data_IF_560475416146
#
_entry.id   IF_560475416146
#
_cell.length_a   1.000
_cell.length_b   1.000
_cell.length_c   1.000
_cell.angle_alpha   90.00
_cell.angle_beta   90.00
_cell.angle_gamma   90.00
#
_symmetry.space_group_name_H-M   'P 1'
#
loop_
_entity.id
_entity.type
_entity.pdbx_description
1 polymer ?
#
# COMPACT_ATOMS: atom_id res chain seq x y z
N UNK A 1 -43.11 -71.02 30.93
CA UNK A 1 -42.12 -70.47 32.51
C UNK A 1 -40.76 -69.67 31.68
N UNK A 2 -40.70 -68.44 32.03
CA UNK A 2 -39.37 -67.84 31.56
C UNK A 2 -39.04 -67.70 30.88
N UNK A 3 -38.29 -66.26 30.19
CA UNK A 3 -37.88 -64.93 31.04
C UNK A 3 -37.80 -64.21 29.74
N UNK A 4 -38.43 -62.39 30.46
CA UNK A 4 -37.89 -61.36 29.41
C UNK A 4 -35.96 -61.21 29.44
N UNK A 5 -35.65 -60.01 28.76
CA UNK A 5 -34.77 -59.39 28.43
C UNK A 5 -34.24 -58.47 27.11
N UNK A 6 -34.28 -57.46 26.69
CA UNK A 6 -33.45 -57.06 25.46
C UNK A 6 -32.22 -56.21 26.23
N UNK A 7 -30.63 -55.84 25.87
CA UNK A 7 -30.82 -54.51 24.96
C UNK A 7 -29.32 -54.73 24.03
N UNK A 8 -28.84 -53.70 23.17
CA UNK A 8 -28.60 -52.90 23.49
C UNK A 8 -28.18 -51.84 22.37
N UNK A 9 -28.06 -50.16 22.39
CA UNK A 9 -27.81 -49.48 21.44
C UNK A 9 -26.32 -49.80 20.81
N UNK A 10 -26.27 -49.51 19.67
CA UNK A 10 -25.14 -49.03 18.97
C UNK A 10 -25.34 -47.25 18.45
N UNK A 11 -24.95 -46.03 19.53
CA UNK A 11 -25.15 -45.25 19.37
C UNK A 11 -24.39 -44.30 19.91
N UNK A 12 -22.67 -44.90 19.32
CA UNK A 12 -21.61 -44.03 18.98
C UNK A 12 -20.56 -43.66 18.23
N UNK A 13 -21.05 -42.65 16.95
CA UNK A 13 -19.74 -42.42 16.30
C UNK A 13 -20.28 -40.78 15.48
N UNK A 14 -20.77 -39.85 16.34
CA UNK A 14 -21.36 -38.65 15.75
C UNK A 14 -21.23 -37.29 16.53
N UNK A 15 -19.92 -37.31 17.46
CA UNK A 15 -20.10 -36.43 18.18
C UNK A 15 -17.82 -35.98 17.80
N UNK A 16 -17.38 -37.22 17.19
CA UNK A 16 -15.87 -36.19 16.61
C UNK A 16 -15.76 -35.93 15.56
N UNK A 17 -16.63 -35.49 14.58
CA UNK A 17 -16.78 -35.07 13.26
C UNK A 17 -16.69 -33.37 13.31
N UNK A 18 -17.56 -32.78 14.54
CA UNK A 18 -18.25 -31.44 14.81
C UNK A 18 -17.04 -30.81 14.92
N UNK A 19 -15.99 -31.50 15.66
CA UNK A 19 -14.86 -30.37 16.69
C UNK A 19 -13.93 -30.22 15.54
N UNK A 20 -13.43 -31.10 14.75
CA UNK A 20 -12.53 -30.56 13.70
C UNK A 20 -13.22 -29.90 12.51
N UNK A 21 -14.37 -29.73 12.40
CA UNK A 21 -14.98 -28.68 11.40
C UNK A 21 -14.62 -27.07 12.50
N UNK A 22 -15.04 -27.21 13.41
CA UNK A 22 -14.90 -26.07 14.13
C UNK A 22 -13.40 -25.34 14.24
N UNK A 23 -12.59 -26.31 14.21
CA UNK A 23 -11.02 -26.17 14.70
C UNK A 23 -10.11 -25.35 13.16
N UNK A 24 -10.73 -26.11 12.47
CA UNK A 24 -10.28 -25.72 10.68
C UNK A 24 -10.60 -24.29 10.26
N UNK A 25 -11.84 -23.90 10.76
CA UNK A 25 -12.64 -22.81 10.08
C UNK A 25 -11.97 -21.69 11.01
N UNK A 26 -11.42 -21.65 12.55
CA UNK A 26 -11.15 -20.88 13.47
C UNK A 26 -9.35 -20.75 13.26
N UNK A 27 -8.48 -21.21 12.74
CA UNK A 27 -7.28 -20.97 11.93
C UNK A 27 -7.19 -20.44 10.86
N UNK A 28 -8.43 -20.47 9.91
CA UNK A 28 -8.21 -19.99 8.62
C UNK A 28 -8.57 -18.05 8.59
N UNK A 29 -8.91 -17.73 9.41
CA UNK A 29 -9.60 -16.30 9.68
C UNK A 29 -8.67 -15.45 10.59
N UNK A 30 -7.49 -16.81 11.46
CA UNK A 30 -6.55 -16.03 12.21
C UNK A 30 -5.41 -15.90 11.38
N UNK A 31 -4.88 -17.13 10.55
CA UNK A 31 -3.69 -16.61 9.52
C UNK A 31 -4.29 -15.60 8.70
N UNK A 32 -5.59 -15.57 7.95
CA UNK A 32 -6.00 -14.19 7.13
C UNK A 32 -5.76 -12.76 7.94
N UNK A 33 -6.20 -12.62 9.21
CA UNK A 33 -6.23 -11.40 10.34
C UNK A 33 -4.41 -11.32 10.04
N UNK A 34 -3.36 -12.32 10.91
CA UNK A 34 -2.29 -11.89 10.63
C UNK A 34 -1.36 -12.27 8.90
N UNK A 35 -1.82 -12.37 7.95
CA UNK A 35 -1.98 -11.89 6.64
C UNK A 35 -1.82 -10.35 6.45
N UNK A 36 -3.09 -9.81 7.18
CA UNK A 36 -4.03 -8.30 7.07
C UNK A 36 -2.76 -7.40 7.80
N UNK A 37 -2.69 -7.89 8.71
CA UNK A 37 -2.15 -7.06 9.74
C UNK A 37 -0.45 -6.64 9.48
N UNK A 38 0.02 -7.85 8.39
CA UNK A 38 1.01 -7.60 7.89
C UNK A 38 1.41 -6.74 6.71
N UNK A 39 0.34 -6.29 6.01
CA UNK A 39 -0.09 -5.16 5.08
C UNK A 39 -0.08 -4.01 5.60
N UNK A 40 -0.33 -3.70 6.64
CA UNK A 40 -0.32 -2.25 7.51
C UNK A 40 0.82 -2.01 8.38
N UNK A 41 1.47 -3.07 8.76
CA UNK A 41 2.56 -3.12 9.38
C UNK A 41 3.96 -2.71 8.53
N UNK A 42 4.22 -1.08 8.92
CA UNK A 42 5.85 -0.43 8.69
C UNK A 42 5.54 -0.40 6.98
N UNK A 43 4.90 0.77 6.75
CA UNK A 43 5.47 2.21 5.92
C UNK A 43 5.73 3.02 7.50
N UNK A 44 7.10 3.08 7.56
CA UNK A 44 7.25 4.09 8.59
C UNK A 44 6.78 5.47 7.96
N UNK A 45 6.33 6.33 8.62
CA UNK A 45 5.64 7.57 8.18
C UNK A 45 7.19 8.32 6.96
N UNK A 46 6.55 8.94 6.21
CA UNK A 46 7.46 8.69 5.95
C UNK A 46 7.76 10.73 5.58
N UNK A 47 9.46 10.81 6.57
CA UNK A 47 9.53 12.20 6.73
C UNK A 47 9.94 12.99 5.33
N UNK A 48 9.14 14.05 5.42
CA UNK A 48 9.28 14.79 3.79
C UNK A 48 10.36 15.98 4.64
N UNK A 49 11.13 16.62 3.52
CA UNK A 49 11.83 17.51 4.24
C UNK A 49 10.99 18.67 3.44
N UNK A 50 10.10 18.37 2.78
CA UNK A 50 9.55 19.63 1.59
C UNK A 50 8.25 19.06 1.48
N UNK A 51 7.01 19.45 1.30
CA UNK A 51 5.80 19.33 0.82
C UNK A 51 5.95 18.85 -0.67
N UNK A 52 5.35 17.70 -0.28
CA UNK A 52 4.88 16.33 -1.46
C UNK A 52 4.27 16.82 -2.55
N UNK A 53 5.03 16.38 -3.97
CA UNK A 53 4.60 16.83 -5.24
C UNK A 53 3.36 14.95 -5.25
N UNK A 54 2.43 15.88 -5.42
CA UNK A 54 0.93 14.75 -5.87
C UNK A 54 0.69 15.28 -7.30
N UNK A 55 0.08 14.09 -7.76
CA UNK A 55 0.07 14.02 -8.53
C UNK A 55 -1.36 12.88 -9.30
N UNK A 56 -2.32 12.97 -9.75
CA UNK A 56 -3.23 11.86 -9.52
C UNK A 56 -3.69 12.23 -10.99
N UNK A 57 -3.49 10.95 -12.23
CA UNK A 57 -4.23 10.49 -13.35
C UNK A 57 -5.11 8.78 -12.83
N UNK A 58 -6.48 9.44 -13.28
CA UNK A 58 -7.59 8.09 -13.14
C UNK A 58 -7.71 7.45 -11.50
N UNK A 59 -7.25 6.13 -11.76
CA UNK A 59 -6.58 5.17 -10.50
C UNK A 59 -5.66 5.61 -9.91
N UNK A 60 -4.29 5.94 -10.63
CA UNK A 60 -3.17 6.07 -10.63
C UNK A 60 -2.68 7.42 -9.63
N UNK A 61 -1.75 7.29 -8.31
CA UNK A 61 -1.70 8.54 -7.73
C UNK A 61 0.14 8.47 -7.70
N UNK A 62 1.05 9.39 -8.33
CA UNK A 62 2.63 9.43 -8.30
C UNK A 62 2.39 10.44 -7.26
N UNK A 63 3.48 10.06 -6.16
CA UNK A 63 4.03 10.53 -4.94
C UNK A 63 5.00 10.99 -5.48
N UNK A 64 6.01 12.41 -5.45
CA UNK A 64 7.69 12.84 -5.66
C UNK A 64 7.93 13.27 -4.19
N UNK A 65 8.38 13.02 -3.90
CA UNK A 65 9.03 13.38 -2.31
C UNK A 65 10.34 13.63 -2.08
N UNK A 66 10.83 14.48 -1.45
CA UNK A 66 12.11 14.81 -0.98
C UNK A 66 12.26 14.41 0.91
N UNK A 67 13.24 13.20 0.60
CA UNK A 67 13.74 12.60 1.82
C UNK A 67 15.15 13.52 2.16
N UNK A 68 15.77 12.74 3.49
CA UNK A 68 16.79 12.82 4.21
C UNK A 68 17.88 12.54 3.23
N UNK A 69 17.96 11.15 2.47
CA UNK A 69 18.68 10.50 1.68
C UNK A 69 18.71 10.76 0.57
N UNK A 70 18.03 10.98 0.08
CA UNK A 70 17.96 12.06 -1.50
C UNK A 70 15.80 12.30 -2.22
N UNK A 71 15.53 11.64 -3.53
CA UNK A 71 14.24 11.45 -3.66
C UNK A 71 13.60 10.67 -3.90
N UNK A 72 12.77 10.95 -3.86
CA UNK A 72 11.51 9.34 -3.57
C UNK A 72 10.61 9.21 -4.43
N UNK A 73 10.03 8.43 -5.62
CA UNK A 73 9.09 8.26 -6.76
C UNK A 73 8.32 7.16 -6.09
N UNK A 74 7.18 7.20 -5.41
CA UNK A 74 6.41 6.26 -5.35
C UNK A 74 5.13 6.29 -6.53
N UNK A 75 4.73 5.23 -6.50
CA UNK A 75 3.36 5.33 -7.39
C UNK A 75 2.35 4.34 -6.81
N UNK A 76 1.50 4.84 -6.49
CA UNK A 76 0.20 3.85 -6.27
C UNK A 76 -0.77 3.20 -7.17
N UNK A 77 -1.98 2.60 -6.70
CA UNK A 77 -2.93 2.13 -7.42
C UNK A 77 -4.11 2.38 -6.19
N UNK A 78 -5.21 2.95 -6.54
CA UNK A 78 -6.52 3.23 -6.17
C UNK A 78 -7.48 2.00 -6.22
N UNK A 79 -8.10 1.31 -5.03
CA UNK A 79 -8.37 0.07 -5.27
C UNK A 79 -9.66 0.31 -4.84
N UNK A 80 -10.72 0.49 -5.37
CA UNK A 80 -12.33 0.95 -5.00
C UNK A 80 -12.95 -0.01 -4.07
N UNK A 81 -12.36 -1.61 -3.81
CA UNK A 81 -13.04 -2.01 -2.97
C UNK A 81 -12.65 -1.62 -1.76
N UNK A 82 -11.49 -1.70 -1.71
CA UNK A 82 -11.28 -0.83 0.25
C UNK A 82 -10.67 0.14 0.28
N UNK A 83 -11.75 1.24 -0.77
CA UNK A 83 -11.15 2.74 -0.41
C UNK A 83 -9.63 2.74 0.44
N UNK A 84 -8.69 2.73 -0.45
CA UNK A 84 -7.13 2.14 -0.45
C UNK A 84 -6.29 2.56 -1.40
N UNK A 85 -5.19 3.14 -1.55
CA UNK A 85 -4.54 3.14 -2.43
C UNK A 85 -3.32 2.13 -1.98
N UNK A 86 -2.45 1.28 -2.43
CA UNK A 86 -1.85 0.53 -2.89
C UNK A 86 -0.65 1.17 -3.16
N UNK A 87 0.80 0.82 -3.10
CA UNK A 87 1.60 1.18 -3.65
C UNK A 87 2.55 -0.24 -4.42
N UNK A 88 2.87 0.55 -5.36
CA UNK A 88 2.74 -0.63 -6.56
C UNK A 88 4.21 -0.86 -7.41
N UNK A 89 4.99 0.76 -7.28
CA UNK A 89 6.56 0.92 -6.61
C UNK A 89 6.70 1.97 -6.02
N UNK A 90 7.84 1.57 -5.52
CA UNK A 90 9.02 2.87 -5.13
C UNK A 90 9.91 2.58 -5.41
N UNK A 91 10.48 3.95 -5.97
CA UNK A 91 12.03 4.09 -6.24
C UNK A 91 13.06 5.24 -5.92
N UNK A 92 13.92 5.51 -5.16
CA UNK A 92 15.06 6.15 -4.38
C UNK A 92 15.99 7.04 -5.91
N UNK A 93 16.11 8.04 -5.97
CA UNK A 93 17.48 8.24 -7.07
C UNK A 93 18.17 9.25 -6.06
N UNK A 94 19.20 10.12 -6.39
CA UNK A 94 20.48 10.70 -5.73
C UNK A 94 19.98 12.35 -6.06
N UNK A 95 19.20 12.54 -7.66
CA UNK A 95 19.08 13.88 -8.34
C UNK A 95 17.36 14.32 -8.32
N UNK A 96 17.09 15.69 -7.99
CA UNK A 96 15.66 15.72 -8.35
C UNK A 96 15.41 15.82 -9.77
N UNK A 97 16.24 15.71 -10.99
CA UNK A 97 16.00 15.96 -12.17
C UNK A 97 16.03 14.61 -12.60
N UNK A 98 16.42 13.53 -12.00
CA UNK A 98 15.79 11.82 -12.55
C UNK A 98 14.91 11.38 -12.05
N UNK A 99 14.38 12.10 -10.54
CA UNK A 99 13.08 11.24 -10.28
C UNK A 99 12.28 12.09 -11.31
N UNK A 100 12.10 13.55 -11.48
CA UNK A 100 11.46 14.02 -12.75
C UNK A 100 11.53 13.56 -14.16
N UNK A 101 12.95 13.01 -14.34
CA UNK A 101 12.82 12.31 -15.59
C UNK A 101 11.93 10.81 -15.68
N UNK A 102 11.96 10.50 -14.81
CA UNK A 102 11.56 9.14 -14.70
C UNK A 102 10.16 9.18 -14.16
N UNK A 103 9.42 9.91 -13.71
CA UNK A 103 7.63 10.29 -13.32
C UNK A 103 7.49 11.07 -14.81
N UNK A 104 8.01 11.69 -15.38
CA UNK A 104 7.78 12.08 -17.26
C UNK A 104 7.62 10.67 -18.02
N UNK A 105 8.80 9.94 -18.02
CA UNK A 105 8.65 8.90 -18.49
C UNK A 105 7.76 7.65 -18.73
N UNK A 106 7.25 7.66 -17.24
CA UNK A 106 6.34 6.52 -16.79
C UNK A 106 4.45 6.85 -16.89
N UNK A 107 4.79 8.57 -17.03
CA UNK A 107 3.03 9.36 -17.82
C UNK A 107 3.16 9.69 -19.27
N UNK A 108 4.30 8.98 -20.14
CA UNK A 108 4.26 9.17 -21.13
C UNK A 108 3.31 8.58 -22.56
N UNK A 109 2.91 7.01 -21.66
CA UNK A 109 2.13 6.19 -22.20
C UNK A 109 1.01 6.39 -22.10
N UNK A 110 0.56 7.98 -21.29
CA UNK A 110 -0.73 8.29 -20.88
C UNK A 110 -1.26 9.37 -21.70
N UNK A 111 -0.33 9.57 -22.73
CA UNK A 111 -0.46 10.53 -23.80
C UNK A 111 0.24 12.03 -23.47
N UNK A 112 0.63 12.68 -24.87
CA UNK A 112 1.33 13.22 -24.71
C UNK A 112 0.78 14.71 -24.28
N UNK A 113 -0.26 15.13 -24.08
CA UNK A 113 -1.39 15.99 -23.40
C UNK A 113 -0.76 16.16 -21.86
N UNK A 114 -1.12 14.80 -21.79
CA UNK A 114 -1.04 14.28 -19.95
C UNK A 114 0.63 14.94 -19.46
N UNK A 115 1.25 14.18 -20.18
CA UNK A 115 2.56 14.40 -19.76
C UNK A 115 3.07 15.64 -19.74
N UNK A 116 2.69 16.67 -20.93
CA UNK A 116 2.93 18.08 -20.82
C UNK A 116 2.30 18.88 -20.11
N UNK A 117 1.12 18.50 -19.51
CA UNK A 117 0.57 19.09 -18.10
C UNK A 117 1.20 18.75 -16.88
N UNK A 118 1.54 17.73 -16.81
CA UNK A 118 2.49 16.98 -15.92
C UNK A 118 4.07 17.96 -15.71
N UNK A 119 4.65 17.23 -17.17
CA UNK A 119 5.79 18.72 -16.80
C UNK A 119 5.95 19.94 -16.50
N UNK A 120 4.61 20.81 -16.38
CA UNK A 120 4.40 22.11 -16.29
C UNK A 120 4.38 22.25 -14.53
N UNK A 121 3.23 20.94 -14.15
CA UNK A 121 3.30 21.25 -13.00
C UNK A 121 4.36 20.39 -11.79
N UNK A 122 5.10 19.72 -12.67
CA UNK A 122 6.27 19.34 -11.83
C UNK A 122 7.10 20.44 -11.94
N UNK A 123 7.76 20.70 -13.21
CA UNK A 123 8.35 22.18 -12.81
C UNK A 123 8.42 23.10 -11.90
N UNK A 124 6.83 23.30 -11.86
CA UNK A 124 6.33 24.59 -11.10
C UNK A 124 6.31 24.54 -9.17
N UNK A 125 6.19 22.80 -9.26
CA UNK A 125 6.47 22.39 -8.08
C UNK A 125 7.88 22.25 -7.64
N UNK A 126 9.08 22.23 -8.22
CA UNK A 126 10.55 22.09 -8.29
C UNK A 126 10.97 23.84 -7.52
N UNK A 127 10.52 24.62 -8.70
CA UNK A 127 10.73 25.90 -8.41
C UNK A 127 10.31 26.51 -7.00
N UNK A 128 9.20 26.17 -6.33
CA UNK A 128 8.69 26.39 -5.05
C UNK A 128 9.43 25.94 -4.13
N UNK A 129 9.58 24.79 -4.39
CA UNK A 129 10.35 23.97 -3.34
C UNK A 129 12.04 24.11 -3.52
N UNK A 130 12.61 24.93 -3.84
CA UNK A 130 13.35 25.52 -4.26
C UNK A 130 13.92 27.06 -3.30
N UNK A 131 12.84 27.89 -3.83
CA UNK A 131 13.07 28.82 -2.68
C UNK A 131 12.57 28.79 -1.13
N UNK A 132 12.13 27.61 -1.10
CA UNK A 132 12.02 27.58 0.20
C UNK A 132 13.04 26.56 0.89
N UNK A 133 14.23 26.20 -0.03
CA UNK A 133 15.36 26.05 1.16
C UNK A 133 16.25 27.40 0.67
N UNK A 134 16.25 27.96 0.45
CA UNK A 134 16.95 29.13 0.14
C UNK A 134 17.12 30.10 1.76
N UNK A 135 15.65 30.27 2.63
CA UNK A 135 15.41 30.80 3.51
C UNK A 135 15.52 30.18 5.15
N UNK A 136 16.41 29.31 4.94
CA UNK A 136 16.73 28.40 6.22
C UNK A 136 17.74 29.22 6.89
N UNK A 137 18.01 29.55 7.73
CA UNK A 137 19.25 30.55 8.50
C UNK A 137 20.63 28.99 8.50
N UNK A 138 21.52 29.69 7.62
CA UNK A 138 22.60 28.55 8.34
C UNK A 138 23.00 29.08 9.50
N UNK A 139 22.74 27.76 10.67
CA UNK A 139 23.40 28.26 11.56
C UNK A 139 24.43 27.64 11.62
N UNK A 140 25.62 28.66 11.95
CA UNK A 140 26.84 28.57 11.93
C UNK A 140 27.31 28.48 13.29
#
# INVERSE_FOLDING_TARGET
MTQHTPPADDARDSRSDDLERRTRRRDDTEVRRRSMDRLFALSAPIRFTSTPFAWQHGADLYLLVNDWTGWVLAELKFVPSGCHYVEIRRTSYRWPREAAGVLLSRTLVLGEATSRQLARDVTTWLETTRDHRSSLPLDR
#
